data_IF_966340373164
#
_entry.id   IF_966340373164
#
_cell.length_a   1.000
_cell.length_b   1.000
_cell.length_c   1.000
_cell.angle_alpha   90.00
_cell.angle_beta   90.00
_cell.angle_gamma   90.00
#
_symmetry.space_group_name_H-M   'P 1'
#
loop_
_entity.id
_entity.type
_entity.pdbx_description
1 polymer ?
#
# COMPACT_ATOMS: atom_id res chain seq x y z
N UNK A 1 -17.18 18.82 -21.85
CA UNK A 1 -17.65 17.78 -21.33
C UNK A 1 -17.24 16.69 -21.92
N UNK A 2 -16.24 16.61 -21.55
CA UNK A 2 -14.95 15.35 -21.74
C UNK A 2 -14.33 14.65 -20.72
N UNK A 3 -14.27 15.02 -19.77
CA UNK A 3 -13.19 15.59 -19.00
C UNK A 3 -13.79 14.57 -17.72
N UNK A 4 -15.37 14.50 -17.32
CA UNK A 4 -15.21 13.47 -16.14
C UNK A 4 -15.63 12.34 -16.29
N UNK A 5 -15.65 11.87 -17.74
CA UNK A 5 -16.02 10.01 -17.57
C UNK A 5 -14.71 9.33 -17.44
N UNK A 6 -13.18 9.91 -17.74
CA UNK A 6 -12.42 9.35 -17.84
C UNK A 6 -11.74 9.23 -16.54
N UNK A 7 -11.93 10.43 -15.92
CA UNK A 7 -10.84 10.32 -14.22
C UNK A 7 -11.62 9.43 -13.38
N UNK A 8 -12.32 9.02 -13.39
CA UNK A 8 -13.01 8.09 -12.45
C UNK A 8 -12.56 6.14 -12.88
N UNK A 9 -12.53 6.04 -14.18
CA UNK A 9 -12.02 4.75 -14.76
C UNK A 9 -10.56 4.62 -14.35
N UNK A 10 -9.31 5.93 -15.12
CA UNK A 10 -8.29 6.04 -14.57
C UNK A 10 -7.95 6.05 -12.99
N UNK A 11 -9.22 6.66 -11.72
CA UNK A 11 -8.91 5.85 -10.53
C UNK A 11 -9.12 4.89 -9.63
N UNK A 12 -9.96 3.95 -10.81
CA UNK A 12 -9.26 2.59 -10.14
C UNK A 12 -8.43 1.99 -10.29
N UNK A 13 -7.77 2.63 -11.61
CA UNK A 13 -6.57 1.63 -12.36
C UNK A 13 -5.39 2.27 -11.41
N UNK A 14 -5.11 2.94 -10.92
CA UNK A 14 -4.19 3.73 -10.08
C UNK A 14 -4.18 3.32 -8.83
N UNK A 15 -5.72 2.99 -7.96
CA UNK A 15 -5.70 2.33 -6.59
C UNK A 15 -5.14 0.40 -7.11
N UNK A 16 -5.81 0.04 -7.80
CA UNK A 16 -4.85 -1.29 -8.16
C UNK A 16 -3.48 -0.90 -8.37
N UNK A 17 -2.98 0.08 -9.09
CA UNK A 17 -1.73 -0.25 -9.41
C UNK A 17 -0.70 0.22 -8.18
N UNK A 18 -0.98 1.01 -7.54
CA UNK A 18 -0.33 1.10 -5.92
C UNK A 18 -0.59 0.10 -4.92
N UNK A 19 -1.46 -0.65 -5.28
CA UNK A 19 -1.78 -2.03 -4.20
C UNK A 19 -1.20 -3.22 -4.65
N UNK A 20 -1.43 -3.16 -6.11
CA UNK A 20 -0.02 -3.85 -6.40
C UNK A 20 1.41 -4.15 -6.73
N UNK A 21 1.59 -2.29 -6.52
CA UNK A 21 3.45 -2.03 -6.74
C UNK A 21 3.59 -2.27 -5.15
N UNK A 22 2.87 -2.07 -4.60
CA UNK A 22 3.21 -2.45 -2.67
C UNK A 22 3.37 -3.81 -2.80
N UNK A 23 2.70 -4.99 -3.50
CA UNK A 23 2.62 -6.05 -3.39
C UNK A 23 4.15 -6.85 -3.84
N UNK A 24 4.63 -6.29 -4.87
CA UNK A 24 5.89 -6.67 -5.51
C UNK A 24 6.97 -5.92 -5.00
N UNK A 25 6.70 -5.05 -3.76
CA UNK A 25 8.35 -4.34 -3.38
C UNK A 25 8.65 -5.43 -2.42
N UNK A 26 7.97 -6.73 -1.76
CA UNK A 26 8.68 -7.77 -1.26
C UNK A 26 9.58 -8.34 -2.19
N UNK A 27 9.63 -8.42 -3.37
CA UNK A 27 10.64 -8.70 -4.13
C UNK A 27 11.97 -8.21 -3.94
N UNK A 28 11.65 -7.14 -3.20
CA UNK A 28 13.20 -6.48 -2.75
C UNK A 28 13.50 -7.09 -1.36
N UNK A 29 12.78 -7.81 -0.86
CA UNK A 29 13.84 -7.83 0.69
C UNK A 29 14.37 -9.83 0.67
N UNK A 30 14.84 -10.15 1.08
CA UNK A 30 15.06 -11.76 1.44
C UNK A 30 13.64 -12.36 1.63
N UNK A 31 14.15 -14.07 0.73
CA UNK A 31 14.76 -14.40 -0.23
C UNK A 31 15.51 -13.73 -1.65
N UNK A 32 14.36 -12.57 -2.02
CA UNK A 32 14.07 -12.73 -3.42
C UNK A 32 15.65 -11.64 -4.02
N UNK A 33 15.78 -10.53 -2.79
CA UNK A 33 16.94 -10.42 -2.82
C UNK A 33 16.85 -8.94 -4.04
N UNK A 34 15.81 -8.37 -4.63
CA UNK A 34 15.95 -7.72 -5.62
C UNK A 34 15.52 -6.00 -5.34
N UNK A 35 16.94 -6.04 -4.59
CA UNK A 35 16.74 -4.46 -4.18
C UNK A 35 16.76 -3.23 -4.91
N UNK A 36 17.10 -3.45 -6.41
CA UNK A 36 16.53 -2.22 -7.72
C UNK A 36 15.29 -2.11 -7.76
N UNK A 37 14.13 -3.20 -7.27
CA UNK A 37 13.05 -3.27 -8.02
C UNK A 37 12.47 -1.64 -6.71
N UNK A 38 12.73 -1.21 -5.58
CA UNK A 38 12.39 -0.44 -4.90
C UNK A 38 12.41 0.93 -5.18
N UNK A 39 13.28 1.47 -5.99
CA UNK A 39 13.51 2.71 -6.75
C UNK A 39 12.28 2.82 -7.98
N UNK A 40 11.72 1.93 -9.10
CA UNK A 40 11.36 2.11 -9.44
C UNK A 40 9.70 2.14 -9.21
N UNK A 41 9.38 1.39 -8.03
CA UNK A 41 8.19 0.76 -7.55
C UNK A 41 7.59 2.33 -6.64
N UNK A 42 8.92 3.11 -5.82
CA UNK A 42 8.63 4.39 -5.07
C UNK A 42 8.28 5.35 -6.49
N UNK A 43 9.06 5.47 -7.13
CA UNK A 43 9.04 6.04 -8.60
C UNK A 43 7.41 6.29 -8.92
N UNK A 44 6.91 5.12 -9.18
CA UNK A 44 5.59 5.31 -9.83
C UNK A 44 4.44 4.97 -8.88
N UNK A 45 4.96 4.92 -7.58
CA UNK A 45 3.44 5.31 -6.66
C UNK A 45 3.40 6.99 -6.71
N UNK A 46 4.42 7.71 -6.17
CA UNK A 46 5.12 9.21 -6.48
C UNK A 46 4.26 9.72 -7.96
N UNK A 47 4.36 8.98 -8.84
CA UNK A 47 3.68 9.21 -10.33
C UNK A 47 2.36 9.13 -10.14
N UNK A 48 1.77 8.40 -9.53
CA UNK A 48 0.24 7.89 -9.40
C UNK A 48 -0.18 9.05 -8.55
N UNK A 49 0.53 9.19 -7.27
CA UNK A 49 -0.04 10.53 -6.62
C UNK A 49 0.36 12.07 -7.14
N UNK A 50 1.12 12.26 -7.96
CA UNK A 50 1.34 13.80 -8.46
C UNK A 50 0.24 14.80 -8.65
N UNK A 51 -0.89 14.06 -9.23
CA UNK A 51 -1.63 14.89 -10.04
C UNK A 51 -2.90 14.82 -8.76
N UNK A 52 -2.96 14.11 -8.12
CA UNK A 52 -4.37 13.49 -6.78
C UNK A 52 -4.30 14.48 -5.72
N UNK A 53 -5.64 14.95 -5.53
CA UNK A 53 -5.95 15.78 -4.10
C UNK A 53 -5.37 15.10 -3.10
N UNK A 54 -5.05 15.75 -1.86
CA UNK A 54 -4.29 15.54 -0.60
C UNK A 54 -5.34 14.15 -0.47
N UNK A 55 -6.47 13.77 -0.24
CA UNK A 55 -7.64 12.95 -0.28
C UNK A 55 -7.47 11.47 -0.75
N UNK A 56 -6.82 11.70 -2.65
CA UNK A 56 -6.60 10.17 -3.28
C UNK A 56 -5.53 10.15 -2.73
N UNK A 57 -4.49 10.97 -3.08
CA UNK A 57 -2.94 10.97 -2.09
C UNK A 57 -3.05 9.87 -0.90
N UNK A 58 -3.92 9.78 0.12
CA UNK A 58 -3.88 9.09 0.96
C UNK A 58 -4.62 7.82 0.72
N UNK A 59 -5.58 7.60 -0.26
CA UNK A 59 -6.10 6.79 0.05
C UNK A 59 -4.96 5.71 -1.38
N UNK A 60 -3.98 6.50 -2.10
CA UNK A 60 -3.16 5.10 -2.67
C UNK A 60 -1.87 4.90 -2.12
N UNK A 61 -1.68 5.76 -1.20
CA UNK A 61 -0.58 5.58 -0.06
C UNK A 61 -0.94 3.81 0.94
N UNK A 62 -2.74 4.08 1.29
CA UNK A 62 -2.88 3.34 1.91
C UNK A 62 -3.11 1.84 1.62
N UNK A 63 -3.62 1.75 0.27
CA UNK A 63 -3.58 0.84 -0.75
C UNK A 63 -2.10 0.21 -0.60
N UNK A 64 -0.65 1.05 -1.17
CA UNK A 64 0.43 0.77 -1.16
C UNK A 64 0.79 0.03 -0.21
N UNK A 65 0.65 0.72 1.02
CA UNK A 65 0.98 0.11 2.43
C UNK A 65 0.07 -1.15 2.69
N UNK A 66 -0.97 -1.06 1.92
CA UNK A 66 -1.77 -2.88 2.53
C UNK A 66 -0.97 -4.10 1.81
N UNK A 67 -1.30 -3.54 0.40
CA UNK A 67 -0.41 -4.50 -0.33
C UNK A 67 1.07 -4.83 -0.02
N UNK A 68 2.07 -3.99 0.34
CA UNK A 68 3.68 -4.47 1.01
C UNK A 68 3.16 -5.13 2.28
N UNK A 69 2.71 -4.86 3.61
CA UNK A 69 2.53 -5.17 4.46
C UNK A 69 1.45 -6.67 4.29
N UNK A 70 0.15 -6.23 3.69
CA UNK A 70 -0.08 -8.19 3.55
C UNK A 70 1.36 -8.99 2.82
N UNK A 71 1.77 -8.62 2.17
CA UNK A 71 2.50 -9.70 1.47
C UNK A 71 3.67 -9.70 2.14
N UNK A 72 4.61 -8.84 2.74
CA UNK A 72 5.65 -8.69 3.09
C UNK A 72 5.59 -9.05 4.83
N UNK A 73 4.83 -9.04 5.44
CA UNK A 73 4.44 -9.72 6.65
C UNK A 73 3.60 -10.91 7.40
N UNK A 74 3.12 -11.34 5.69
CA UNK A 74 1.98 -12.53 5.84
C UNK A 74 2.73 -13.83 6.74
N UNK A 75 4.06 -13.60 6.89
CA UNK A 75 4.87 -14.91 7.71
C UNK A 75 4.61 -14.83 9.33
N UNK A 76 3.93 -13.58 9.84
CA UNK A 76 3.86 -13.28 10.99
C UNK A 76 2.57 -14.35 11.63
N UNK A 77 1.77 -14.75 10.40
CA UNK A 77 0.84 -15.87 10.27
C UNK A 77 0.85 -17.04 11.15
N UNK A 78 2.68 -18.04 10.57
CA UNK A 78 2.74 -18.64 11.47
C UNK A 78 3.28 -18.54 12.50
N UNK A 79 3.68 -17.37 12.94
CA UNK A 79 3.66 -17.46 14.56
C UNK A 79 2.76 -17.05 15.30
N UNK A 80 1.46 -16.68 15.44
CA UNK A 80 0.63 -16.57 15.90
C UNK A 80 0.04 -17.63 15.79
N UNK A 81 -0.03 -18.67 14.91
CA UNK A 81 -0.80 -19.45 14.49
C UNK A 81 -0.10 -20.82 15.97
N UNK A 82 1.17 -20.65 15.92
CA UNK A 82 2.49 -21.39 16.89
C UNK A 82 2.09 -21.08 17.89
N UNK A 83 2.24 -19.57 18.29
CA UNK A 83 2.42 -18.90 19.82
C UNK A 83 1.14 -18.67 20.32
N UNK A 84 0.38 -18.48 19.63
CA UNK A 84 -1.19 -17.58 20.17
C UNK A 84 -1.72 -18.31 20.88
N UNK A 85 -2.55 -19.52 20.16
CA UNK A 85 -3.58 -20.41 20.51
C UNK A 85 -5.05 -19.91 20.20
N UNK A 86 -4.47 -19.02 19.54
CA UNK A 86 -6.09 -18.39 18.84
C UNK A 86 -6.86 -19.39 17.95
N UNK A 87 -7.96 -19.30 17.60
CA UNK A 87 -8.81 -19.41 16.61
C UNK A 87 -8.35 -18.40 15.22
N UNK A 88 -8.07 -19.69 14.36
CA UNK A 88 -7.95 -19.08 12.84
C UNK A 88 -8.49 -17.42 12.69
N UNK A 89 -9.54 -17.02 12.72
CA UNK A 89 -10.47 -15.85 12.77
C UNK A 89 -10.33 -15.04 13.52
N UNK A 90 -9.59 -15.30 14.60
CA UNK A 90 -9.01 -14.12 15.41
C UNK A 90 -7.42 -13.75 14.94
N UNK A 91 -6.54 -14.86 14.39
CA UNK A 91 -5.40 -14.73 14.32
C UNK A 91 -5.61 -13.32 12.82
N UNK A 92 -6.36 -14.03 11.94
CA UNK A 92 -6.30 -13.28 10.49
C UNK A 92 -6.84 -11.89 10.99
N UNK A 93 -8.03 -11.87 12.11
CA UNK A 93 -8.33 -10.31 12.39
C UNK A 93 -7.01 -9.24 12.87
N UNK A 94 -6.33 -9.88 14.24
CA UNK A 94 -4.92 -9.12 14.47
C UNK A 94 -3.81 -8.77 13.09
N UNK A 95 -3.79 -9.73 12.06
CA UNK A 95 -2.97 -9.63 10.59
C UNK A 95 -4.02 -8.22 10.70
N UNK A 96 -5.10 -8.64 9.88
CA UNK A 96 -5.56 -7.37 9.25
C UNK A 96 -5.51 -6.27 9.78
N UNK A 97 -5.84 -5.96 11.41
CA UNK A 97 -5.52 -4.73 12.23
C UNK A 97 -4.20 -4.30 11.99
N UNK A 98 -2.90 -5.34 12.27
CA UNK A 98 -1.53 -4.97 11.64
C UNK A 98 -1.77 -4.03 10.60
N UNK A 99 -1.80 -4.56 9.37
CA UNK A 99 -1.40 -4.25 8.17
C UNK A 99 -2.21 -3.04 7.74
N UNK A 100 -3.76 -2.72 7.99
CA UNK A 100 -4.40 -1.56 8.57
C UNK A 100 -3.54 -0.48 9.00
N UNK A 101 -3.04 -0.62 10.03
CA UNK A 101 -2.74 0.27 11.38
C UNK A 101 -0.73 1.32 10.32
N UNK A 102 -0.31 -0.52 10.07
CA UNK A 102 1.24 -0.30 9.55
C UNK A 102 0.84 0.40 7.69
N UNK A 103 -0.12 0.79 7.10
CA UNK A 103 -0.56 1.32 6.36
C UNK A 103 -1.18 2.49 6.25
N UNK A 104 -0.96 3.13 7.69
CA UNK A 104 -1.37 4.37 8.00
C UNK A 104 0.14 5.29 7.61
N UNK A 105 1.27 5.04 7.77
CA UNK A 105 2.64 5.57 7.79
C UNK A 105 2.28 6.12 6.11
N UNK A 106 2.65 4.53 5.35
CA UNK A 106 2.47 5.63 3.53
C UNK A 106 1.42 6.09 3.32
N UNK A 107 0.19 6.04 3.49
CA UNK A 107 -0.70 7.19 3.49
C UNK A 107 -0.49 8.78 3.98
N UNK A 108 -0.26 8.81 5.33
CA UNK A 108 -0.11 10.02 5.90
C UNK A 108 1.00 10.45 5.45
N UNK A 109 2.20 9.75 4.43
CA UNK A 109 3.24 10.10 4.06
C UNK A 109 2.46 11.05 2.40
N UNK A 110 2.20 10.44 1.60
CA UNK A 110 1.60 10.69 0.88
C UNK A 110 0.81 11.85 0.94
N UNK A 111 -0.29 11.98 1.58
CA UNK A 111 -1.22 12.81 2.25
C UNK A 111 -0.09 14.14 2.16
N UNK A 112 0.53 14.05 3.33
CA UNK A 112 1.77 15.32 3.67
C UNK A 112 2.20 16.13 2.50
N UNK A 113 3.22 15.19 1.83
CA UNK A 113 3.57 15.21 0.65
C UNK A 113 2.50 16.58 -0.40
N UNK A 114 1.09 15.91 -0.90
CA UNK A 114 0.42 16.24 -1.54
C UNK A 114 -0.62 17.20 -1.04
N UNK A 115 -0.36 17.37 -0.08
CA UNK A 115 -0.92 18.66 0.93
C UNK A 115 0.29 19.82 1.14
N UNK A 116 1.18 19.80 1.13
CA UNK A 116 2.19 20.53 1.07
C UNK A 116 2.64 21.37 -0.20
N UNK A 117 2.37 20.52 -1.45
CA UNK A 117 2.55 21.13 -2.63
C UNK A 117 1.26 21.27 -3.30
N UNK A 118 -0.02 21.28 -2.86
CA UNK A 118 -1.43 21.46 -3.26
C UNK A 118 -1.64 22.59 -2.58
N UNK A 119 -0.63 24.31 -1.87
CA UNK A 119 -0.48 25.33 -1.52
C UNK A 119 0.09 25.82 -2.85
#
# INVERSE_FOLDING_TARGET
>A
MKTLFNTTMTAGWSRLAALLSGALLVFAYAPFQQSWMVIPILVLLLWLGRDSSPRRAWQLGYLFGIGWFSAGLSWIYVSIDTFGGLPVVATIAVLAVLFAYLSLFPALALWAWRSATAR
#
